data_IF_273850691446
#
_entry.id   IF_273850691446
#
_cell.length_a   1.000
_cell.length_b   1.000
_cell.length_c   1.000
_cell.angle_alpha   90.00
_cell.angle_beta   90.00
_cell.angle_gamma   90.00
#
_symmetry.space_group_name_H-M   'P 1'
#
loop_
_entity.id
_entity.type
_entity.pdbx_description
1 polymer ?
#
# COMPACT_ATOMS: atom_id res chain seq x y z
N UNK A 1 5.62 -26.65 -6.05
CA UNK A 1 4.22 -25.56 -5.95
C UNK A 1 3.40 -25.73 -4.99
N UNK A 2 3.36 -24.47 -4.38
CA UNK A 2 2.16 -24.72 -3.18
C UNK A 2 0.82 -24.76 -4.35
N UNK A 3 -0.06 -25.05 -3.57
CA UNK A 3 -1.59 -25.12 -4.22
C UNK A 3 -2.21 -23.41 -3.94
N UNK A 4 -2.48 -23.71 -5.41
CA UNK A 4 -2.64 -21.80 -5.69
C UNK A 4 -3.98 -21.51 -4.72
N UNK A 5 -4.93 -22.51 -4.39
CA UNK A 5 -6.09 -22.05 -3.30
C UNK A 5 -5.15 -21.61 -1.88
N UNK A 6 -4.17 -22.40 -1.44
CA UNK A 6 -3.43 -22.07 -0.44
C UNK A 6 -2.10 -20.59 -0.39
N UNK A 7 -1.91 -20.78 -1.55
CA UNK A 7 -1.79 -19.25 -1.97
C UNK A 7 -2.48 -17.79 -1.50
N UNK A 8 -3.99 -18.18 -2.40
CA UNK A 8 -4.55 -16.97 -2.00
C UNK A 8 -4.93 -16.85 -0.66
N UNK A 9 -4.99 -18.15 0.09
CA UNK A 9 -5.59 -17.98 1.51
C UNK A 9 -4.57 -17.00 2.49
N UNK A 10 -3.36 -17.64 2.38
CA UNK A 10 -2.31 -16.61 2.53
C UNK A 10 -2.14 -15.31 2.25
N UNK A 11 -1.99 -14.89 1.27
CA UNK A 11 -1.93 -13.59 0.83
C UNK A 11 -3.05 -12.60 1.26
N UNK A 12 -4.40 -13.70 1.54
CA UNK A 12 -5.91 -12.65 1.74
C UNK A 12 -5.67 -11.99 3.47
N UNK A 13 -4.71 -13.20 3.77
CA UNK A 13 -4.74 -12.87 5.42
C UNK A 13 -3.39 -11.69 5.49
N UNK A 14 -2.50 -11.29 4.53
CA UNK A 14 -1.98 -9.76 4.61
C UNK A 14 -2.28 -8.82 3.52
N UNK A 15 -3.38 -9.16 2.86
CA UNK A 15 -3.98 -8.18 2.04
C UNK A 15 -4.30 -6.62 2.27
N UNK A 16 -5.56 -7.04 3.87
CA UNK A 16 -5.63 -5.61 4.83
C UNK A 16 -3.96 -4.89 4.74
N UNK A 17 -3.26 -5.33 5.54
CA UNK A 17 -1.75 -4.61 5.67
C UNK A 17 -1.31 -4.42 4.75
N UNK A 18 -0.86 -4.80 3.60
CA UNK A 18 -0.55 -4.19 2.69
C UNK A 18 -0.95 -3.29 2.38
N UNK A 19 -2.03 -3.51 1.85
CA UNK A 19 -3.03 -2.17 1.37
C UNK A 19 -2.80 -0.70 1.93
N UNK A 20 -2.83 -0.77 3.65
CA UNK A 20 -2.85 -0.11 4.38
C UNK A 20 -0.85 0.39 4.24
N UNK A 21 -0.22 -0.21 4.14
CA UNK A 21 1.45 -0.36 3.67
C UNK A 21 1.40 0.72 2.06
N UNK A 22 0.76 0.42 1.53
CA UNK A 22 0.74 1.08 -0.08
C UNK A 22 0.45 2.23 0.16
N UNK A 23 -1.16 2.33 0.81
CA UNK A 23 -2.02 3.76 0.51
C UNK A 23 -1.00 4.62 1.72
N UNK A 24 -0.52 4.45 2.30
CA UNK A 24 0.63 5.33 3.22
C UNK A 24 1.95 5.98 2.48
N UNK A 25 1.98 4.94 1.43
CA UNK A 25 3.11 5.40 0.70
C UNK A 25 2.80 6.18 -0.34
N UNK A 26 1.94 5.89 -1.18
CA UNK A 26 1.23 6.39 -2.67
C UNK A 26 0.54 7.35 -2.30
N UNK A 27 -0.44 7.26 -1.37
CA UNK A 27 -1.56 8.28 -1.12
C UNK A 27 -2.73 8.31 -2.20
N UNK A 28 -2.61 7.60 -2.54
CA UNK A 28 -4.04 6.80 -3.91
C UNK A 28 -4.62 5.74 -3.46
N UNK A 29 -5.55 4.85 -3.03
CA UNK A 29 -6.00 4.05 -2.92
C UNK A 29 -6.21 3.40 -4.42
N UNK A 30 -6.89 3.62 -5.87
CA UNK A 30 -6.21 2.75 -6.41
C UNK A 30 -4.55 2.59 -6.89
N UNK A 31 -4.22 3.05 -6.46
CA UNK A 31 -2.29 2.74 -7.04
C UNK A 31 -2.28 2.32 -6.04
N UNK A 32 -2.68 1.86 -4.47
CA UNK A 32 -2.19 1.15 -3.50
C UNK A 32 -2.94 -0.47 -3.62
N UNK A 33 -4.19 -0.30 -3.95
CA UNK A 33 -5.12 -1.56 -4.83
C UNK A 33 -3.94 -2.50 -5.91
N UNK A 34 -3.38 -1.48 -6.86
CA UNK A 34 -2.39 -1.52 -8.22
C UNK A 34 -1.12 -2.36 -7.39
N UNK A 35 -0.86 -1.94 -6.63
CA UNK A 35 0.61 -2.43 -5.80
C UNK A 35 0.19 -3.59 -4.95
N UNK A 36 -0.74 -3.91 -4.76
CA UNK A 36 -1.21 -5.23 -3.69
C UNK A 36 -1.30 -6.06 -5.09
N UNK A 37 -1.78 -5.44 -5.75
CA UNK A 37 -2.03 -6.81 -7.29
C UNK A 37 -0.75 -6.88 -7.72
N UNK A 38 -0.06 -6.31 -8.42
CA UNK A 38 1.60 -6.37 -8.39
C UNK A 38 2.15 -7.08 -7.72
N UNK A 39 1.93 -7.17 -6.37
CA UNK A 39 2.79 -8.03 -5.25
C UNK A 39 1.96 -9.73 -5.55
N UNK A 40 0.77 -9.60 -5.60
CA UNK A 40 -0.10 -10.90 -5.79
C UNK A 40 0.65 -11.90 -7.13
N UNK A 41 0.73 -10.81 -8.21
CA UNK A 41 1.04 -11.11 -9.55
C UNK A 41 2.58 -12.05 -9.44
N UNK A 42 3.68 -11.36 -9.16
CA UNK A 42 4.89 -11.16 -7.97
C UNK A 42 4.71 -12.79 -7.24
N UNK A 43 4.18 -12.89 -6.48
CA UNK A 43 3.77 -14.73 -5.52
C UNK A 43 3.45 -15.45 -6.25
N UNK A 44 2.61 -15.58 -7.29
CA UNK A 44 2.37 -16.49 -8.09
C UNK A 44 3.08 -16.83 -8.94
N UNK A 45 4.27 -16.35 -9.05
CA UNK A 45 5.31 -16.27 -10.22
C UNK A 45 6.48 -16.85 -9.62
N UNK A 46 6.81 -16.21 -8.23
CA UNK A 46 8.26 -16.85 -7.16
C UNK A 46 8.08 -18.47 -6.99
N UNK A 47 9.11 -18.13 -6.34
CA UNK A 47 9.68 -20.02 -5.79
C UNK A 47 9.60 -19.01 -4.22
N UNK A 48 8.72 -19.53 -3.39
CA UNK A 48 8.19 -19.32 -1.81
C UNK A 48 8.38 -19.85 -1.25
N UNK A 49 9.22 -21.20 -1.47
CA UNK A 49 9.48 -22.55 -0.78
C UNK A 49 10.47 -22.32 0.33
N UNK A 50 11.51 -21.33 0.09
CA UNK A 50 12.62 -20.96 0.95
C UNK A 50 11.56 -19.79 1.81
N UNK A 51 10.61 -19.24 1.45
CA UNK A 51 10.37 -17.70 2.31
C UNK A 51 9.44 -18.45 4.10
N UNK A 52 10.47 -18.61 4.98
CA UNK A 52 10.22 -18.53 5.68
C UNK A 52 9.00 -17.28 6.93
N UNK A 53 9.08 -16.24 6.67
CA UNK A 53 8.33 -15.64 6.69
C UNK A 53 7.74 -14.55 5.58
N UNK A 54 6.21 -15.11 5.07
CA UNK A 54 5.78 -14.81 4.01
C UNK A 54 5.34 -13.23 4.20
N UNK A 55 4.87 -13.03 5.28
CA UNK A 55 4.24 -11.40 5.60
C UNK A 55 5.41 -10.32 5.27
N UNK A 56 6.67 -10.33 5.89
CA UNK A 56 7.51 -9.91 6.08
C UNK A 56 8.53 -9.49 4.13
N UNK A 57 7.94 -10.97 3.66
CA UNK A 57 8.42 -11.01 1.99
C UNK A 57 6.92 -9.96 1.46
N UNK A 58 6.35 -10.35 1.45
CA UNK A 58 4.90 -9.42 0.47
C UNK A 58 5.38 -7.60 1.36
N UNK A 59 5.77 -7.24 2.45
CA UNK A 59 5.62 -6.31 2.47
C UNK A 59 7.15 -5.89 1.94
N UNK A 60 8.06 -6.20 1.98
CA UNK A 60 8.85 -5.88 1.11
C UNK A 60 8.80 -5.64 -0.14
N UNK A 61 8.07 -6.50 -1.07
CA UNK A 61 7.86 -6.24 -2.19
C UNK A 61 7.11 -5.25 -2.56
N UNK A 62 5.60 -4.93 -1.99
CA UNK A 62 4.97 -3.67 -1.82
C UNK A 62 5.92 -2.77 -1.75
N UNK A 63 6.25 -2.74 -0.68
CA UNK A 63 7.32 -1.55 -0.16
C UNK A 63 8.27 -1.25 -1.58
N UNK A 64 9.06 -2.48 -2.25
CA UNK A 64 9.80 -1.96 -3.52
C UNK A 64 9.42 -1.17 -4.92
N UNK A 65 7.75 -2.17 -4.45
CA UNK A 65 7.04 -1.46 -5.75
C UNK A 65 6.36 0.16 -5.68
N UNK A 66 5.79 0.14 -4.60
CA UNK A 66 5.54 1.98 -4.10
C UNK A 66 6.94 2.56 -4.53
N UNK A 67 8.28 2.74 -3.94
CA UNK A 67 9.48 3.43 -3.87
C UNK A 67 9.87 3.61 -5.40
N UNK A 68 9.13 2.37 -6.36
CA UNK A 68 9.95 2.77 -7.63
C UNK A 68 9.02 3.33 -8.25
N UNK A 69 7.64 3.57 -8.43
CA UNK A 69 6.28 4.39 -8.35
C UNK A 69 6.80 5.67 -7.93
N UNK A 70 7.18 6.03 -7.00
CA UNK A 70 7.79 7.55 -6.40
C UNK A 70 8.82 7.79 -6.85
N UNK A 71 9.98 7.07 -7.44
CA UNK A 71 10.89 7.28 -8.23
C UNK A 71 10.68 7.68 -9.32
N UNK A 72 10.15 7.26 -10.13
CA UNK A 72 8.96 7.18 -11.88
C UNK A 72 8.57 8.29 -11.30
N UNK A 73 7.33 8.77 -10.46
CA UNK A 73 7.07 10.42 -10.89
C UNK A 73 8.03 11.40 -10.45
N UNK A 74 8.59 11.17 -9.49
CA UNK A 74 10.15 12.43 -9.14
C UNK A 74 10.80 12.45 -10.51
N UNK A 75 11.39 11.45 -11.52
CA UNK A 75 11.89 11.38 -12.73
C UNK A 75 11.23 11.93 -13.54
N UNK A 76 9.85 11.73 -13.98
CA UNK A 76 8.88 12.50 -14.90
C UNK A 76 8.69 13.52 -14.73
N UNK A 77 9.14 14.28 -13.62
CA UNK A 77 8.76 16.32 -13.24
C UNK A 77 6.95 15.86 -13.28
N UNK A 78 6.20 14.86 -13.01
CA UNK A 78 4.77 14.71 -12.67
C UNK A 78 4.78 16.05 -11.68
N UNK A 79 4.52 17.32 -12.15
CA UNK A 79 3.99 17.97 -10.57
C UNK A 79 2.42 17.83 -10.88
N UNK A 80 2.33 17.27 -9.08
CA UNK A 80 0.98 17.58 -9.05
C UNK A 80 0.36 18.71 -9.61
N UNK A 81 -1.31 18.91 -10.92
CA UNK A 81 -1.44 20.21 -10.97
C UNK A 81 -2.62 20.25 -9.79
N UNK A 82 -2.04 20.94 -9.14
CA UNK A 82 -2.94 21.18 -8.19
C UNK A 82 -2.67 20.75 -6.38
N UNK A 83 -3.73 21.52 -5.94
CA UNK A 83 -3.55 20.34 -4.26
C UNK A 83 -3.61 19.17 -4.17
N UNK A 84 -2.60 18.48 -3.83
CA UNK A 84 -2.98 16.81 -4.25
C UNK A 84 -3.63 16.30 -3.03
N UNK A 85 -4.54 16.52 -2.78
CA UNK A 85 -5.29 16.16 -1.24
C UNK A 85 -5.45 14.30 -1.53
N UNK A 86 -4.74 13.54 -0.74
CA UNK A 86 -5.09 12.16 -0.49
C UNK A 86 -6.57 11.95 -0.84
N UNK A 87 -6.75 11.10 -1.99
CA UNK A 87 -8.46 11.09 -2.21
C UNK A 87 -9.29 10.62 -1.16
N UNK A 88 -10.15 11.58 -0.52
CA UNK A 88 -10.97 10.99 -0.15
C UNK A 88 -12.23 10.20 -0.25
N UNK A 89 -12.19 8.85 0.42
CA UNK A 89 -12.93 7.59 0.64
C UNK A 89 -14.35 8.39 0.82
N UNK A 90 -15.12 8.97 -0.38
CA UNK A 90 -16.32 8.89 -0.16
C UNK A 90 -17.70 7.67 -0.23
N UNK A 91 -17.59 7.50 1.01
CA UNK A 91 -18.58 6.71 1.13
C UNK A 91 -19.82 6.72 0.13
N UNK A 92 -20.56 6.18 -0.66
CA UNK A 92 -21.67 6.33 -1.65
C UNK A 92 -23.07 6.34 -1.07
N UNK A 93 -24.02 7.25 -1.09
CA UNK A 93 -24.63 7.07 0.47
C UNK A 93 -25.67 6.10 -0.42
N UNK A 94 -25.40 5.21 -1.49
CA UNK A 94 -26.44 3.84 -1.77
C UNK A 94 -25.59 3.10 -1.80
N UNK A 95 -24.55 2.97 -1.44
CA UNK A 95 -23.30 1.73 -1.10
C UNK A 95 -23.18 1.29 0.21
N UNK A 96 -23.37 0.42 0.54
CA UNK A 96 -23.10 0.22 2.17
C UNK A 96 -21.35 -0.12 2.16
N UNK A 97 -21.07 1.54 3.49
CA UNK A 97 -19.63 1.45 3.47
C UNK A 97 -18.76 0.54 3.50
N UNK A 98 -17.72 0.22 2.76
CA UNK A 98 -16.61 -0.93 3.37
C UNK A 98 -15.82 -0.93 4.56
N UNK A 99 -16.68 -1.50 5.79
CA UNK A 99 -15.96 -1.22 7.34
C UNK A 99 -14.65 -1.53 7.30
N UNK A 100 -13.47 -1.87 6.00
CA UNK A 100 -12.58 -1.85 6.04
C UNK A 100 -11.69 -0.60 5.51
N UNK A 101 -12.62 -0.17 5.32
CA UNK A 101 -12.27 1.68 4.44
C UNK A 101 -12.63 2.69 5.63
N UNK A 102 -13.54 2.63 6.33
CA UNK A 102 -13.71 2.83 7.31
C UNK A 102 -12.78 3.01 8.61
N UNK A 103 -12.08 1.58 8.98
CA UNK A 103 -11.38 1.10 9.87
C UNK A 103 -9.74 1.87 9.53
N UNK A 104 -9.40 1.74 7.97
CA UNK A 104 -8.48 2.81 7.67
C UNK A 104 -8.48 4.34 8.19
N UNK A 105 -9.33 4.64 8.05
CA UNK A 105 -10.01 6.34 8.04
C UNK A 105 -10.39 6.55 9.46
N UNK A 106 -10.72 5.88 10.26
CA UNK A 106 -11.61 5.95 11.47
C UNK A 106 -10.55 7.34 12.48
N UNK A 107 -9.49 7.99 12.44
CA UNK A 107 -9.15 9.10 12.46
C UNK A 107 -8.85 10.09 12.04
N UNK A 108 -9.33 11.67 11.92
CA UNK A 108 -8.39 12.75 11.72
C UNK A 108 -7.01 13.17 11.62
N UNK A 109 -6.57 11.93 12.22
CA UNK A 109 -5.03 12.11 12.14
C UNK A 109 -4.32 11.34 10.72
N UNK A 110 -5.13 10.55 10.49
CA UNK A 110 -4.68 9.50 9.04
C UNK A 110 -4.03 10.75 8.14
N UNK A 111 -5.74 11.29 7.78
CA UNK A 111 -5.01 12.31 7.01
C UNK A 111 -4.19 13.40 6.81
N UNK A 112 -3.93 13.88 7.89
CA UNK A 112 -2.86 14.84 8.48
C UNK A 112 -1.61 14.08 8.25
N UNK A 113 -1.82 12.81 8.58
CA UNK A 113 -0.32 12.36 8.28
C UNK A 113 0.37 11.85 6.99
N UNK A 114 -1.11 11.87 6.02
CA UNK A 114 -0.54 11.79 4.45
C UNK A 114 -0.26 12.92 4.42
N UNK A 115 -0.50 13.88 4.46
CA UNK A 115 0.02 15.18 4.22
C UNK A 115 1.31 15.81 4.55
N UNK A 116 1.90 14.87 6.06
CA UNK A 116 3.08 15.13 6.35
C UNK A 116 4.02 13.99 5.69
N UNK A 117 3.52 12.90 5.46
CA UNK A 117 4.36 11.86 4.33
C UNK A 117 4.82 12.38 2.82
N UNK A 118 3.95 13.01 2.29
CA UNK A 118 3.72 13.86 1.38
C UNK A 118 5.34 14.64 1.42
N UNK A 119 5.43 15.27 2.05
CA UNK A 119 6.74 16.19 2.08
C UNK A 119 8.20 15.55 2.58
N UNK A 120 7.95 14.21 2.69
CA UNK A 120 9.32 13.57 2.71
C UNK A 120 9.75 12.81 1.45
N UNK A 121 11.01 12.73 1.13
CA UNK A 121 11.51 11.96 -0.07
C UNK A 121 11.21 10.75 -0.04
N UNK A 122 11.02 10.25 -1.26
CA UNK A 122 10.75 8.56 -1.38
C UNK A 122 11.88 7.49 -0.08
N UNK A 123 12.33 7.41 -0.32
CA UNK A 123 13.45 7.19 0.45
C UNK A 123 12.95 7.07 2.33
N UNK A 124 13.17 8.54 2.55
CA UNK A 124 12.41 8.77 3.90
C UNK A 124 10.98 8.35 4.39
N UNK A 125 10.08 8.69 3.64
CA UNK A 125 8.76 8.02 3.61
C UNK A 125 8.68 6.22 3.48
N UNK A 126 9.55 5.77 2.71
CA UNK A 126 9.70 4.27 3.10
C UNK A 126 10.34 3.60 4.17
N UNK A 127 11.33 4.68 4.63
CA UNK A 127 11.83 4.09 6.52
C UNK A 127 10.83 4.90 6.95
N UNK A 128 9.92 5.50 6.91
CA UNK A 128 9.02 6.29 7.90
C UNK A 128 7.81 5.24 7.99
N UNK A 129 7.15 4.94 7.46
CA UNK A 129 6.06 4.19 6.57
C UNK A 129 6.26 2.63 7.72
N UNK A 130 7.87 1.79 6.87
CA UNK A 130 8.17 0.58 7.66
C UNK A 130 8.31 0.39 9.08
N UNK A 131 8.75 1.61 9.60
CA UNK A 131 8.92 2.11 11.28
C UNK A 131 7.93 2.15 11.56
N UNK A 132 6.63 2.81 11.17
CA UNK A 132 5.56 3.22 11.86
C UNK A 132 4.53 2.08 12.00
N UNK A 133 4.90 1.49 11.21
CA UNK A 133 3.99 -0.22 10.87
C UNK A 133 4.23 -1.82 11.83
N UNK A 134 5.75 -1.52 11.97
CA UNK A 134 6.47 -2.83 12.57
C UNK A 134 6.85 -1.92 13.85
N UNK A 135 6.81 -0.94 14.88
CA UNK A 135 7.32 -0.53 16.06
C UNK A 135 6.65 -0.56 16.99
#
# INVERSE_FOLDING_TARGET
MPDPDWLAERFETHRTHLRAVAYRMLGSMSEADDAVQDAWLRLARADTTAVDNLGGWLTTVVARLCLDRLRARTARREEPMGVHLPEPIVSSPDAAPDPEQQAILADSVGLAMLIVLETLTPAERLAFVLHDTFG
#
